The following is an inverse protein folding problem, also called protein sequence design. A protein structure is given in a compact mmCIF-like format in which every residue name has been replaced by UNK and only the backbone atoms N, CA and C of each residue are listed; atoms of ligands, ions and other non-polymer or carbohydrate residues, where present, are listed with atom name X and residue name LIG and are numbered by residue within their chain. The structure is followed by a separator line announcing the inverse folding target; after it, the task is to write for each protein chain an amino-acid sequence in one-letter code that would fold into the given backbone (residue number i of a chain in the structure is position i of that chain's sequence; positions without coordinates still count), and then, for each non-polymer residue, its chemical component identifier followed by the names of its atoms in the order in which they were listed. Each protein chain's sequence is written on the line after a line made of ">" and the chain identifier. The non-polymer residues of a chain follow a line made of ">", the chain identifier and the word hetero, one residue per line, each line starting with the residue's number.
data_IF_824019562409
#
_entry.id   IF_824019562409
#
_cell.length_a   1.000
_cell.length_b   1.000
_cell.length_c   1.000
_cell.angle_alpha   90.00
_cell.angle_beta   90.00
_cell.angle_gamma   90.00
#
_symmetry.space_group_name_H-M   'P 1'
#
loop_
_entity.id
_entity.type
_entity.pdbx_description
1 polymer ?
#
# COMPACT_ATOMS: atom_id res chain seq x y z
N UNK A 1 -2.15 -5.45 19.53
CA UNK A 1 -1.91 -6.10 18.26
C UNK A 1 -1.98 -4.39 17.74
N UNK A 2 -0.71 -3.21 17.40
CA UNK A 2 -0.62 -2.60 16.52
C UNK A 2 -1.66 -2.86 14.96
N UNK A 3 -2.47 -1.39 14.65
CA UNK A 3 -2.94 -1.80 13.22
C UNK A 3 -2.22 -2.19 12.31
N UNK A 4 -1.45 -1.10 12.38
CA UNK A 4 -0.50 -1.67 11.07
C UNK A 4 0.47 -2.97 11.15
N UNK A 5 0.77 -3.70 12.21
CA UNK A 5 0.84 -5.04 11.85
C UNK A 5 -0.16 -5.84 11.07
N UNK A 6 -1.59 -5.26 11.49
CA UNK A 6 -3.19 -5.78 11.32
C UNK A 6 -2.76 -6.20 9.83
N UNK A 7 -2.47 -4.63 8.80
CA UNK A 7 -2.23 -4.35 7.33
C UNK A 7 -0.94 -4.93 6.84
N UNK A 8 -0.36 -4.96 7.40
CA UNK A 8 1.21 -6.32 6.74
C UNK A 8 0.65 -7.71 7.34
N UNK A 9 -0.26 -8.23 7.67
CA UNK A 9 -0.45 -9.30 7.88
C UNK A 9 -1.66 -10.01 6.96
N UNK A 10 -2.42 -8.39 6.36
CA UNK A 10 -3.57 -8.65 5.25
C UNK A 10 -2.43 -8.61 4.00
N UNK A 11 -1.73 -8.07 4.03
CA UNK A 11 -1.05 -7.92 2.39
C UNK A 11 -0.29 -9.06 2.28
N UNK A 12 0.48 -9.52 3.22
CA UNK A 12 1.04 -10.87 3.03
C UNK A 12 -0.08 -11.95 2.68
N UNK A 13 -1.72 -11.55 3.40
CA UNK A 13 -2.80 -12.92 2.99
C UNK A 13 -2.60 -12.71 1.45
N UNK A 14 -3.48 -11.51 1.43
CA UNK A 14 -3.59 -11.27 -0.02
C UNK A 14 -2.05 -11.88 -1.17
N UNK A 15 -1.19 -11.92 -1.16
CA UNK A 15 -0.16 -12.15 -1.71
C UNK A 15 0.63 -13.19 -1.67
N UNK A 16 -0.44 -14.05 -0.68
CA UNK A 16 -0.24 -15.38 -0.44
C UNK A 16 -0.38 -16.56 -1.00
N UNK A 17 -0.36 -17.61 -1.12
CA UNK A 17 -0.48 -18.85 -2.18
C UNK A 17 -2.16 -18.81 -2.08
N UNK A 18 -3.27 -18.90 -1.51
CA UNK A 18 -4.48 -18.82 -1.94
C UNK A 18 -5.13 -17.38 -1.76
N UNK A 19 -3.84 -16.46 -2.15
CA UNK A 19 -4.20 -14.93 -2.52
C UNK A 19 -5.23 -14.50 -3.37
N UNK A 20 -5.15 -13.17 -3.89
CA UNK A 20 -5.51 -12.40 -4.84
C UNK A 20 -4.72 -12.86 -6.01
N UNK A 21 -5.42 -13.17 -7.10
CA UNK A 21 -4.15 -13.57 -8.49
C UNK A 21 -3.34 -12.33 -9.12
N UNK A 22 -4.46 -11.19 -9.04
CA UNK A 22 -3.93 -9.66 -9.30
C UNK A 22 -2.83 -9.12 -8.55
N UNK A 23 -2.76 -9.07 -7.08
CA UNK A 23 -2.30 -8.93 -6.43
C UNK A 23 -0.57 -9.60 -6.14
N UNK A 24 -0.71 -11.10 -6.55
CA UNK A 24 0.43 -11.38 -6.63
C UNK A 24 0.92 -11.68 -7.95
N UNK A 25 0.76 -11.08 -9.22
CA UNK A 25 1.05 -10.50 -10.16
C UNK A 25 2.06 -9.26 -10.11
N UNK A 26 1.35 -8.75 -9.28
CA UNK A 26 2.06 -7.24 -8.74
C UNK A 26 3.15 -6.85 -8.45
N UNK A 27 4.14 -5.45 -9.16
CA UNK A 27 5.41 -5.80 -9.23
C UNK A 27 5.68 -4.38 -8.56
N UNK A 28 6.84 -3.79 -8.44
CA UNK A 28 7.63 -2.77 -8.08
C UNK A 28 6.95 -1.67 -9.42
N UNK A 29 7.20 -2.23 -10.26
CA UNK A 29 7.06 -1.39 -11.14
C UNK A 29 5.51 -1.13 -11.81
N UNK A 30 4.76 -2.40 -12.16
CA UNK A 30 3.62 -2.64 -12.39
C UNK A 30 2.59 -0.89 -11.66
N UNK A 31 2.88 -1.37 -10.10
CA UNK A 31 2.86 -0.20 -8.99
C UNK A 31 2.78 1.05 -9.20
N UNK A 32 3.95 1.54 -9.77
CA UNK A 32 4.02 3.04 -9.96
C UNK A 32 2.67 3.89 -10.32
N UNK A 33 1.65 3.36 -11.43
CA UNK A 33 0.95 4.44 -11.33
C UNK A 33 -0.16 4.86 -10.50
N UNK A 34 -0.50 3.81 -9.75
CA UNK A 34 -1.37 3.55 -9.12
C UNK A 34 -0.94 4.48 -7.64
N UNK A 35 0.42 4.26 -7.40
CA UNK A 35 0.88 5.39 -6.30
C UNK A 35 1.10 6.49 -6.98
N UNK A 36 1.53 6.75 -8.06
CA UNK A 36 0.94 8.18 -8.70
C UNK A 36 -0.71 8.71 -8.52
N UNK A 37 -1.15 8.15 -8.92
CA UNK A 37 -2.60 8.40 -8.62
C UNK A 37 -2.95 8.73 -7.51
N UNK A 38 -2.98 7.68 -6.23
CA UNK A 38 -3.17 8.00 -5.14
C UNK A 38 -2.56 9.19 -4.15
N UNK A 39 -1.17 9.24 -4.71
CA UNK A 39 -0.55 10.75 -4.64
C UNK A 39 -1.39 11.96 -4.50
N UNK A 40 -1.58 11.78 -6.59
CA UNK A 40 -3.12 12.88 -6.96
C UNK A 40 -4.10 13.14 -6.17
N UNK A 41 -4.89 11.73 -5.50
CA UNK A 41 -5.80 11.73 -5.24
C UNK A 41 -6.18 12.99 -3.52
N UNK A 42 -4.47 12.15 -3.24
CA UNK A 42 -4.33 12.88 -1.89
C UNK A 42 -4.30 14.21 -2.18
N UNK A 43 -3.43 14.81 -2.81
CA UNK A 43 -3.44 16.11 -2.97
C UNK A 43 -4.72 16.78 -3.40
N UNK A 44 -5.38 16.52 -4.23
CA UNK A 44 -6.90 16.72 -4.64
C UNK A 44 -7.90 16.88 -3.69
N UNK A 45 -8.05 15.94 -2.61
CA UNK A 45 -8.66 15.90 -1.37
C UNK A 45 -7.70 17.13 -0.38
N UNK A 46 -6.73 17.10 -0.01
CA UNK A 46 -6.05 17.99 0.64
C UNK A 46 -6.97 20.09 0.35
N UNK A 47 -6.44 19.95 -0.85
CA UNK A 47 -6.80 21.45 -2.10
C UNK A 47 -8.62 21.50 -1.83
N UNK A 48 -9.21 20.57 -1.89
CA UNK A 48 -10.63 21.07 -1.07
C UNK A 48 -11.03 20.87 0.43
N UNK A 49 -10.28 20.79 0.93
CA UNK A 49 -10.48 20.44 2.59
C UNK A 49 -11.17 19.71 2.92
N UNK A 50 -11.49 18.35 2.15
CA UNK A 50 -12.27 17.24 3.09
C UNK A 50 -11.97 16.31 3.57
N UNK A 51 -12.07 16.43 4.68
CA UNK A 51 -11.22 15.79 6.07
C UNK A 51 -11.68 13.89 5.30
N UNK A 52 -12.53 13.99 5.23
CA UNK A 52 -13.22 12.59 4.98
C UNK A 52 -12.34 11.54 3.83
N UNK A 53 -12.48 12.39 2.41
CA UNK A 53 -11.54 12.07 1.57
C UNK A 53 -10.11 11.88 1.71
N UNK A 54 -9.65 12.60 2.58
CA UNK A 54 -7.93 13.06 2.98
C UNK A 54 -7.61 11.72 4.03
N UNK A 55 -8.90 10.81 4.68
CA UNK A 55 -8.27 9.85 5.49
C UNK A 55 -8.42 8.71 4.79
N UNK A 56 -9.73 8.94 3.49
CA UNK A 56 -9.75 7.47 2.65
C UNK A 56 -8.50 7.61 1.96
N UNK A 57 -7.76 8.73 0.78
CA UNK A 57 -6.97 8.46 0.03
C UNK A 57 -5.36 8.46 0.86
N UNK A 58 -5.43 9.49 2.10
CA UNK A 58 -4.13 8.37 2.90
C UNK A 58 -3.82 7.36 3.04
N UNK A 59 -5.14 6.66 3.65
CA UNK A 59 -5.65 5.24 3.56
C UNK A 59 -4.84 3.93 2.62
N UNK A 60 -5.66 4.40 1.34
CA UNK A 60 -4.89 3.81 0.02
C UNK A 60 -3.26 3.95 -0.55
N UNK A 61 -2.91 5.06 -0.22
CA UNK A 61 -1.34 5.56 -0.46
C UNK A 61 -0.70 4.82 0.98
N UNK A 62 -1.14 4.98 1.91
CA UNK A 62 -0.56 3.59 3.19
C UNK A 62 -0.63 2.32 2.73
N UNK A 63 -1.90 2.05 1.53
CA UNK A 63 -1.64 0.25 1.05
C UNK A 63 -0.82 0.43 0.16
N UNK A 64 -0.76 1.53 -0.76
CA UNK A 64 0.54 1.61 -1.79
C UNK A 64 1.83 1.10 -1.28
N UNK A 65 2.20 2.11 0.04
CA UNK A 65 3.24 1.47 0.50
C UNK A 65 3.59 0.31 1.53
N UNK A 66 2.56 -0.61 1.77
CA UNK A 66 2.37 -1.66 2.47
C UNK A 66 3.07 -2.68 1.16
N UNK A 67 2.48 -2.51 0.21
CA UNK A 67 2.42 -3.41 -0.96
C UNK A 67 3.80 -3.22 -1.84
N UNK A 68 4.64 -1.86 -1.72
CA UNK A 68 5.96 -2.05 -2.18
C UNK A 68 6.92 -2.77 -1.15
N UNK A 69 6.16 -2.29 0.57
CA UNK A 69 7.32 -3.16 1.28
C UNK A 69 6.77 -4.90 1.35
N UNK A 70 5.82 -5.52 0.80
CA UNK A 70 5.68 -6.86 1.06
C UNK A 70 6.50 -7.25 -0.41
N UNK A 71 6.39 -6.72 -1.61
CA UNK A 71 7.14 -7.08 -2.52
C UNK A 71 8.51 -7.18 -2.71
N UNK A 72 9.03 -6.09 -2.02
CA UNK A 72 10.34 -5.89 -1.29
C UNK A 72 11.46 -6.90 -0.09
N UNK A 73 10.01 -7.39 0.73
CA UNK A 73 9.85 -8.19 1.82
C UNK A 73 10.31 -9.68 0.79
N UNK A 74 9.33 -10.27 -0.24
CA UNK A 74 9.16 -11.21 -0.43
C UNK A 74 10.83 -11.59 -1.93
N UNK A 75 11.49 -10.35 -2.13
CA UNK A 75 12.87 -10.46 -2.61
C UNK A 75 13.65 -10.51 -1.72
N UNK A 76 13.58 -10.59 -0.34
CA UNK A 76 14.54 -9.82 1.16
C UNK A 76 15.44 -9.19 0.91
N UNK A 77 14.73 -8.24 0.16
CA UNK A 77 15.79 -6.34 0.40
C UNK A 77 15.62 -5.62 1.51
N UNK A 78 14.32 -5.18 1.83
CA UNK A 78 13.91 -4.84 3.16
C UNK A 78 12.34 -4.95 3.31
N UNK A 79 11.96 -4.52 4.34
CA UNK A 79 10.44 -4.67 4.89
C UNK A 79 9.61 -3.36 5.37
N UNK A 80 8.75 -3.08 6.03
CA UNK A 80 7.85 -2.10 6.64
C UNK A 80 8.73 -1.67 7.65
N UNK A 81 9.48 -2.84 8.77
CA UNK A 81 10.17 -2.27 9.81
C UNK A 81 11.46 -1.44 9.82
N UNK A 82 12.36 -1.47 8.48
CA UNK A 82 13.44 -0.82 7.62
C UNK A 82 12.85 0.84 7.50
N UNK A 83 11.59 0.89 7.04
CA UNK A 83 10.77 2.20 6.42
C UNK A 83 10.60 3.16 7.82
N UNK A 84 9.85 2.12 8.44
CA UNK A 84 9.27 3.48 9.81
C UNK A 84 10.61 4.20 11.21
#
# INVERSE_FOLDING_TARGET
>A
MSNLKKLVDIMSALRGDKGCPWDKEQTGDSLKPFLLEETYEVLEALDEGNSEKIKEELGDLLFQIVFHCQIAKESNEFDLDDVI
#
